data_IF_477681874701
#
_entry.id   IF_477681874701
#
_cell.length_a   1.000
_cell.length_b   1.000
_cell.length_c   1.000
_cell.angle_alpha   90.00
_cell.angle_beta   90.00
_cell.angle_gamma   90.00
#
_symmetry.space_group_name_H-M   'P 1'
#
loop_
_entity.id
_entity.type
_entity.pdbx_description
1 polymer ?
#
# COMPACT_ATOMS: atom_id res chain seq x y z
N UNK A 1 14.87 0.57 16.63
CA UNK A 1 14.53 0.69 15.42
C UNK A 1 13.42 0.11 15.12
N UNK A 2 11.98 -0.10 15.55
CA UNK A 2 11.25 -1.36 15.92
C UNK A 2 10.32 -0.81 13.92
N UNK A 3 10.85 -1.52 12.75
CA UNK A 3 10.38 -1.47 11.63
C UNK A 3 9.18 -2.56 11.78
N UNK A 4 7.67 -1.52 11.78
CA UNK A 4 6.67 -2.47 11.63
C UNK A 4 5.90 -3.60 10.49
N UNK A 5 7.35 -3.50 9.79
CA UNK A 5 7.03 -5.07 8.58
C UNK A 5 6.79 -6.24 9.61
N UNK A 6 5.93 -7.13 9.10
CA UNK A 6 5.45 -8.36 9.06
C UNK A 6 7.05 -8.75 9.58
N UNK A 7 7.51 -9.54 10.80
CA UNK A 7 8.59 -10.29 10.77
C UNK A 7 8.48 -11.44 10.01
N UNK A 8 9.17 -11.63 8.44
CA UNK A 8 9.21 -12.71 8.14
C UNK A 8 8.70 -12.27 6.29
N UNK A 9 8.29 -10.89 5.98
CA UNK A 9 7.81 -10.87 4.80
C UNK A 9 9.28 -10.67 3.54
N UNK A 10 9.00 -11.12 2.71
CA UNK A 10 9.69 -11.29 1.86
C UNK A 10 9.37 -10.50 0.16
N UNK A 11 9.55 -8.79 0.11
CA UNK A 11 9.65 -8.05 -1.07
C UNK A 11 9.74 -9.41 -2.11
N UNK A 12 8.56 -9.42 -3.11
CA UNK A 12 8.33 -10.42 -4.39
C UNK A 12 8.84 -9.41 -5.80
N UNK A 13 7.64 -8.00 -5.36
CA UNK A 13 7.94 -7.81 -6.60
C UNK A 13 7.78 -6.26 -6.41
N UNK A 14 8.25 -5.23 -7.05
CA UNK A 14 7.48 -3.71 -6.72
C UNK A 14 6.74 -3.51 -7.86
N UNK A 15 5.77 -3.17 -7.68
CA UNK A 15 4.59 -2.96 -8.56
C UNK A 15 4.32 -1.52 -8.90
N UNK A 16 4.52 -0.35 -8.58
CA UNK A 16 4.64 0.46 -9.25
C UNK A 16 5.72 1.80 -8.08
N UNK A 17 6.07 2.62 -8.56
CA UNK A 17 6.34 3.51 -7.81
C UNK A 17 6.01 4.80 -7.75
N UNK A 18 5.55 5.55 -6.99
CA UNK A 18 4.80 7.00 -7.14
C UNK A 18 5.92 8.08 -6.54
N UNK A 19 5.94 9.44 -7.09
CA UNK A 19 6.46 10.65 -6.40
C UNK A 19 5.30 11.45 -5.60
N UNK A 20 5.21 11.51 -4.75
CA UNK A 20 4.03 12.57 -3.72
C UNK A 20 5.03 13.30 -2.95
N UNK A 21 4.92 14.63 -3.43
CA UNK A 21 5.55 15.97 -3.07
C UNK A 21 7.22 15.71 -3.18
N UNK A 22 7.98 15.38 -1.57
CA UNK A 22 9.40 15.42 -1.98
C UNK A 22 9.61 13.72 -1.64
N UNK A 23 8.84 12.79 -1.51
CA UNK A 23 8.91 11.89 -0.68
C UNK A 23 8.31 10.78 -2.04
N UNK A 24 9.05 9.83 -2.34
CA UNK A 24 9.04 8.72 -3.79
C UNK A 24 8.38 7.09 -2.51
N UNK A 25 6.99 6.71 -2.94
CA UNK A 25 6.65 5.77 -2.56
C UNK A 25 6.53 4.61 -3.50
N UNK A 26 6.74 3.37 -2.98
CA UNK A 26 7.17 1.94 -3.92
C UNK A 26 6.03 0.92 -3.65
N UNK A 27 4.85 1.04 -4.22
CA UNK A 27 3.87 -0.43 -4.17
C UNK A 27 4.70 -1.01 -4.23
N UNK A 28 4.34 -1.94 -3.01
CA UNK A 28 5.05 -3.42 -2.72
C UNK A 28 4.13 -4.83 -3.15
N UNK A 29 4.61 -5.65 -3.40
CA UNK A 29 4.01 -7.42 -3.55
C UNK A 29 5.10 -7.83 -2.55
N UNK A 30 4.38 -8.33 -1.19
CA UNK A 30 4.80 -9.11 -0.54
C UNK A 30 4.34 -10.30 0.23
N UNK A 31 5.37 -11.30 0.50
CA UNK A 31 4.84 -12.92 0.99
C UNK A 31 5.46 -13.03 1.95
N UNK A 32 4.69 -13.77 3.40
CA UNK A 32 4.75 -14.24 4.80
C UNK A 32 5.46 -15.22 4.69
N UNK A 33 7.04 -15.88 4.89
CA UNK A 33 7.24 -17.32 4.76
C UNK A 33 5.90 -18.32 5.95
N UNK A 34 5.31 -17.71 6.80
CA UNK A 34 4.84 -18.87 8.00
C UNK A 34 3.09 -19.09 7.71
N UNK A 35 2.66 -18.30 6.36
CA UNK A 35 1.45 -18.24 6.12
C UNK A 35 1.12 -19.38 5.06
N UNK A 36 1.28 -20.60 5.74
CA UNK A 36 1.09 -22.07 4.94
C UNK A 36 -0.09 -21.95 3.60
N UNK A 37 -0.03 -20.79 3.11
CA UNK A 37 -1.78 -20.54 1.85
C UNK A 37 -1.07 -19.37 1.60
N UNK A 38 0.32 -18.79 1.34
CA UNK A 38 0.30 -18.11 0.24
C UNK A 38 -0.39 -16.57 -0.20
N UNK A 39 -0.18 -16.00 1.24
CA UNK A 39 -1.05 -14.64 1.56
C UNK A 39 0.02 -13.97 1.05
N UNK A 40 -0.28 -12.77 -0.25
CA UNK A 40 0.41 -12.04 -0.91
C UNK A 40 -0.40 -10.85 -0.78
N UNK A 41 0.63 -10.13 0.40
CA UNK A 41 -0.29 -8.60 0.89
C UNK A 41 0.08 -8.01 -0.06
N UNK A 42 -0.31 -6.65 -0.11
CA UNK A 42 0.06 -5.20 -0.46
C UNK A 42 0.26 -4.47 0.25
N UNK A 43 1.74 -3.93 0.32
CA UNK A 43 2.04 -2.67 0.95
C UNK A 43 2.75 -1.55 0.77
N UNK A 44 2.60 -0.60 1.13
CA UNK A 44 3.61 0.62 0.75
C UNK A 44 4.61 1.48 1.56
N UNK A 45 5.91 0.95 0.72
CA UNK A 45 7.12 1.44 1.60
C UNK A 45 7.42 3.19 0.93
N UNK A 46 8.31 3.66 1.67
CA UNK A 46 8.85 4.69 1.44
C UNK A 46 10.41 4.82 1.19
N UNK A 47 10.72 5.37 0.40
CA UNK A 47 12.41 5.37 0.30
C UNK A 47 12.86 7.11 1.14
N UNK A 48 13.28 6.37 2.09
CA UNK A 48 14.47 7.37 2.92
C UNK A 48 15.79 7.21 3.46
N UNK A 49 16.89 7.99 2.69
CA UNK A 49 18.50 8.23 2.61
C UNK A 49 18.62 6.74 2.28
N UNK A 50 18.34 5.59 1.60
CA UNK A 50 18.34 4.45 1.26
C UNK A 50 18.37 3.31 1.90
N UNK A 51 17.21 3.79 2.73
CA UNK A 51 16.18 2.67 3.81
C UNK A 51 14.69 2.88 3.40
N UNK A 52 14.21 1.45 3.19
CA UNK A 52 12.64 1.24 2.87
C UNK A 52 12.18 1.74 4.71
N UNK A 53 11.18 2.22 4.54
CA UNK A 53 10.63 1.90 5.82
C UNK A 53 8.66 1.72 4.95
N UNK A 54 8.36 0.82 6.36
CA UNK A 54 7.09 0.52 6.31
C UNK A 54 6.40 1.78 6.66
N UNK A 55 5.22 2.11 5.09
CA UNK A 55 3.98 3.01 5.75
C UNK A 55 3.19 2.31 6.43
N UNK A 56 2.87 2.22 7.55
CA UNK A 56 2.00 1.35 8.53
C UNK A 56 1.81 2.62 9.42
N UNK A 57 2.08 3.75 9.71
CA UNK A 57 1.79 4.83 10.20
C UNK A 57 0.32 5.03 10.45
N UNK A 58 -0.40 4.67 11.73
CA UNK A 58 -2.07 4.32 11.62
C UNK A 58 -2.55 3.64 10.52
N UNK A 59 -1.97 2.69 10.30
CA UNK A 59 -2.66 1.15 9.79
C UNK A 59 -4.29 0.87 11.13
N UNK A 60 -4.35 1.59 12.13
CA UNK A 60 -5.63 1.47 13.14
C UNK A 60 -7.08 2.07 11.97
N UNK A 61 -7.44 1.54 11.02
CA UNK A 61 -8.43 2.16 10.27
C UNK A 61 -8.58 3.84 9.70
N UNK A 62 -8.01 3.78 8.45
CA UNK A 62 -8.55 5.00 8.01
C UNK A 62 -10.24 4.31 6.98
N UNK A 63 -10.38 2.97 7.50
CA UNK A 63 -12.08 2.25 7.54
C UNK A 63 -12.64 2.93 8.55
N UNK A 64 -12.22 4.18 9.58
CA UNK A 64 -13.33 4.63 10.17
C UNK A 64 -13.69 6.09 10.23
N UNK A 65 -12.82 6.52 9.34
CA UNK A 65 -13.08 8.13 9.13
C UNK A 65 -13.60 7.98 7.59
N UNK A 66 -13.64 7.05 6.83
CA UNK A 66 -14.07 6.67 5.16
C UNK A 66 -15.70 7.01 5.59
N UNK A 67 -16.37 6.43 6.56
CA UNK A 67 -17.61 6.20 6.53
C UNK A 67 -18.51 7.63 6.73
N UNK A 68 -18.11 8.57 6.41
CA UNK A 68 -18.58 10.04 6.86
C UNK A 68 -17.80 11.08 6.14
N UNK A 69 -17.13 10.96 5.13
CA UNK A 69 -16.72 11.56 4.48
C UNK A 69 -15.96 11.45 2.89
N UNK A 70 -16.78 11.65 1.93
CA UNK A 70 -16.10 11.57 0.92
C UNK A 70 -14.87 12.33 0.60
N UNK A 71 -13.98 11.30 0.67
CA UNK A 71 -12.99 11.12 -0.08
C UNK A 71 -12.61 11.41 -1.14
N UNK A 72 -12.42 12.61 -1.63
CA UNK A 72 -12.00 12.85 -3.55
C UNK A 72 -11.19 12.11 -3.90
N UNK A 73 -11.11 10.99 -4.75
CA UNK A 73 -9.58 10.60 -5.34
C UNK A 73 -8.90 11.40 -5.94
N UNK A 74 -7.63 12.20 -5.58
CA UNK A 74 -6.93 13.16 -6.61
C UNK A 74 -6.12 12.57 -7.65
N UNK A 75 -5.66 11.23 -7.92
CA UNK A 75 -5.87 10.31 -9.17
C UNK A 75 -5.47 8.94 -8.61
N UNK A 76 -5.44 8.00 -10.02
CA UNK A 76 -5.17 6.48 -9.48
C UNK A 76 -3.21 6.39 -9.97
N UNK A 77 -2.59 6.15 -9.49
CA UNK A 77 -0.98 5.81 -9.39
C UNK A 77 -0.66 4.53 -10.50
N UNK A 78 -1.67 3.55 -10.21
CA UNK A 78 -1.72 1.97 -10.74
C UNK A 78 -2.44 1.43 -10.80
N UNK A 79 -2.84 0.21 -11.46
CA UNK A 79 -3.57 -0.87 -11.08
C UNK A 79 -2.71 -2.22 -10.95
N UNK A 80 -3.11 -3.51 -10.34
CA UNK A 80 -2.82 -4.44 -9.92
C UNK A 80 -3.67 -5.83 -9.85
N UNK A 81 -3.64 -6.53 -11.36
CA UNK A 81 -4.43 -7.75 -11.07
C UNK A 81 -3.28 -8.30 -10.07
N UNK A 82 -3.95 -9.57 -9.14
CA UNK A 82 -3.56 -10.87 -8.58
C UNK A 82 -3.49 -11.87 -9.66
N UNK A 83 -3.15 -13.31 -9.15
CA UNK A 83 -3.44 -14.42 -9.80
C UNK A 83 -4.79 -15.16 -9.64
N UNK A 84 -5.61 -14.22 -8.25
CA UNK A 84 -6.72 -15.23 -8.36
C UNK A 84 -8.10 -14.01 -9.03
N UNK A 85 -7.31 -12.74 -10.19
CA UNK A 85 -8.78 -12.48 -10.48
C UNK A 85 -8.92 -11.00 -9.76
N UNK A 86 -8.37 -10.86 -8.40
CA UNK A 86 -8.74 -9.54 -8.19
C UNK A 86 -7.69 -8.17 -8.16
N UNK A 87 -8.84 -7.42 -8.87
CA UNK A 87 -7.78 -6.10 -9.13
C UNK A 87 -8.01 -5.24 -7.93
N UNK A 88 -6.82 -4.39 -7.84
CA UNK A 88 -5.98 -3.31 -6.98
C UNK A 88 -5.62 -1.91 -7.75
N UNK A 89 -6.15 -0.61 -6.79
CA UNK A 89 -5.73 0.38 -7.65
C UNK A 89 -5.01 0.73 -6.32
N UNK A 90 -3.73 1.73 -6.73
CA UNK A 90 -3.05 2.34 -6.41
C UNK A 90 -3.45 3.83 -6.40
N UNK A 91 -4.28 4.27 -4.98
CA UNK A 91 -5.12 5.59 -4.61
C UNK A 91 -4.54 6.40 -4.58
N UNK A 92 -4.34 7.63 -4.91
CA UNK A 92 -3.77 8.81 -4.50
C UNK A 92 -4.97 9.55 -4.07
N UNK A 93 -5.29 9.68 -2.37
CA UNK A 93 -6.50 10.64 -2.03
C UNK A 93 -6.09 12.33 -1.84
N UNK A 94 -7.09 12.88 -2.03
CA UNK A 94 -6.69 14.62 -1.72
C UNK A 94 -6.75 14.50 -0.64
N UNK A 95 -5.84 15.76 -0.05
CA UNK A 95 -5.29 15.70 1.07
C UNK A 95 -4.69 15.03 2.48
N UNK A 96 -4.50 13.48 1.36
CA UNK A 96 -3.39 11.97 2.09
C UNK A 96 -2.11 12.41 1.23
N UNK A 97 -1.51 12.16 2.87
CA UNK A 97 0.07 12.40 2.05
C UNK A 97 0.22 11.27 1.92
N UNK A 98 -0.22 9.70 2.04
CA UNK A 98 0.41 8.60 1.18
C UNK A 98 -0.90 8.11 0.13
N UNK A 99 -0.48 7.14 -0.69
CA UNK A 99 -1.20 6.42 -2.03
C UNK A 99 -1.70 5.08 -0.85
N UNK A 100 -2.96 4.54 -0.59
CA UNK A 100 -3.36 3.19 -0.86
C UNK A 100 -3.81 2.33 -1.79
N UNK A 101 -3.74 1.13 -1.03
CA UNK A 101 -4.21 0.17 -2.29
C UNK A 101 -5.74 -0.57 -1.66
N UNK A 102 -6.39 -0.09 -2.98
CA UNK A 102 -8.03 -0.18 -2.82
C UNK A 102 -8.57 -1.39 -4.08
N UNK A 103 -9.61 -2.50 -2.87
CA UNK A 103 -9.83 -3.09 -4.29
C UNK A 103 -11.19 -2.09 -5.05
N UNK A 104 -11.04 -3.01 -6.33
CA UNK A 104 -11.78 -2.62 -7.53
C UNK A 104 -13.68 -2.63 -6.81
N UNK A 105 -14.20 -3.34 -6.07
CA UNK A 105 -15.12 -3.46 -5.94
C UNK A 105 -15.29 -2.37 -4.33
N UNK A 106 -14.67 -1.64 -3.78
CA UNK A 106 -14.41 -1.07 -2.79
C UNK A 106 -14.45 0.74 -3.00
N UNK A 107 -14.21 0.76 -4.40
CA UNK A 107 -13.74 2.14 -4.83
C UNK A 107 -15.15 2.72 -5.17
#
# INVERSE_FOLDING_TARGET
VQTAWPTNAIITKVLCSVRIQNQTFHGLEVRTLNEAAGFVGLVWAFEDNYVLYDWTGESRRITVSMRNGSHKIEYVCAHYENPNGLVYYAVKWFDCPCPTWELEESL
#
